data_IF_442134263691
#
_entry.id   IF_442134263691
#
_cell.length_a   1.000
_cell.length_b   1.000
_cell.length_c   1.000
_cell.angle_alpha   90.00
_cell.angle_beta   90.00
_cell.angle_gamma   90.00
#
_symmetry.space_group_name_H-M   'P 1'
#
loop_
_entity.id
_entity.type
_entity.pdbx_description
1 polymer ?
#
# COMPACT_ATOMS: atom_id res chain seq x y z
N UNK A 1 8.95 53.76 -26.04
CA UNK A 1 9.20 51.98 -25.01
C UNK A 1 7.67 51.92 -24.56
N UNK A 2 6.96 51.04 -25.08
CA UNK A 2 5.78 50.40 -24.51
C UNK A 2 4.86 49.02 -25.66
N UNK A 3 5.08 48.12 -25.33
CA UNK A 3 4.03 47.12 -25.75
C UNK A 3 4.82 45.90 -24.96
N UNK A 4 4.16 45.94 -23.84
CA UNK A 4 3.88 44.24 -22.74
C UNK A 4 2.64 43.54 -23.56
N UNK A 5 2.69 42.23 -24.01
CA UNK A 5 1.48 41.42 -24.25
C UNK A 5 1.89 40.44 -23.59
N UNK A 6 1.04 40.20 -22.75
CA UNK A 6 1.00 38.81 -21.70
C UNK A 6 0.87 37.38 -22.40
N UNK A 7 1.93 36.43 -22.31
CA UNK A 7 2.19 34.93 -22.78
C UNK A 7 1.41 34.39 -21.75
N UNK A 8 -0.16 33.71 -22.11
CA UNK A 8 -0.64 32.91 -21.59
C UNK A 8 -0.03 31.46 -21.29
N UNK A 9 0.10 31.76 -19.58
CA UNK A 9 1.02 29.99 -19.03
C UNK A 9 -0.31 29.38 -19.26
N UNK A 10 -0.97 27.96 -20.77
CA UNK A 10 -1.96 27.05 -20.88
C UNK A 10 -0.80 26.30 -19.45
N UNK A 11 -1.94 25.93 -18.46
CA UNK A 11 -1.60 24.86 -17.76
C UNK A 11 -2.43 23.92 -17.45
N UNK A 12 -2.20 23.22 -18.67
CA UNK A 12 -2.86 21.48 -18.69
C UNK A 12 -2.70 21.36 -17.81
N UNK A 13 -3.46 21.18 -16.39
CA UNK A 13 -3.24 20.62 -15.42
C UNK A 13 -4.56 18.92 -15.87
N UNK A 14 -3.51 18.38 -16.65
CA UNK A 14 -3.94 16.70 -16.48
C UNK A 14 -4.78 16.25 -14.99
N UNK A 15 -5.76 16.45 -14.49
CA UNK A 15 -6.03 15.51 -13.61
C UNK A 15 -5.78 14.25 -14.04
N UNK A 16 -5.12 13.29 -13.07
CA UNK A 16 -4.47 12.41 -13.44
C UNK A 16 -5.05 11.53 -12.11
N UNK A 17 -6.71 10.97 -13.22
CA UNK A 17 -7.29 9.86 -12.32
C UNK A 17 -5.92 9.26 -11.90
N UNK A 18 -5.77 9.09 -11.23
CA UNK A 18 -5.12 7.96 -10.26
C UNK A 18 -6.00 6.72 -10.35
N UNK A 19 -6.16 5.89 -11.27
CA UNK A 19 -6.77 4.19 -11.06
C UNK A 19 -5.75 4.01 -9.94
N UNK A 20 -6.44 3.62 -8.80
CA UNK A 20 -5.85 3.57 -7.60
C UNK A 20 -5.07 2.22 -7.76
N UNK A 21 -4.23 1.75 -7.77
CA UNK A 21 -3.70 0.84 -8.14
C UNK A 21 -3.09 -0.11 -6.67
N UNK A 22 -3.22 -1.12 -6.72
CA UNK A 22 -3.26 -2.36 -5.43
C UNK A 22 -4.59 -1.83 -4.12
N UNK A 23 -5.61 -1.12 -5.03
CA UNK A 23 -6.77 -0.83 -3.33
C UNK A 23 -6.68 -2.06 -2.20
N UNK A 24 -6.96 -2.73 -2.49
CA UNK A 24 -6.62 -4.17 -1.34
C UNK A 24 -5.30 -4.04 -0.87
N UNK A 25 -4.40 -3.95 -1.41
CA UNK A 25 -2.90 -3.69 -0.66
C UNK A 25 -2.82 -2.23 0.38
N UNK A 26 -3.16 -1.46 0.12
CA UNK A 26 -2.92 0.21 0.44
C UNK A 26 -4.23 0.12 1.40
N UNK A 27 -5.30 -0.58 1.21
CA UNK A 27 -6.56 -0.44 2.51
C UNK A 27 -5.91 -1.55 3.52
N UNK A 28 -5.25 -2.97 3.37
CA UNK A 28 -4.73 -3.80 4.86
C UNK A 28 -3.37 -3.10 5.05
N UNK A 29 -2.32 -2.33 4.61
CA UNK A 29 -1.37 -1.77 5.22
C UNK A 29 -1.77 -0.08 5.72
N UNK A 30 -2.43 0.29 5.40
CA UNK A 30 -3.44 1.62 6.26
C UNK A 30 -4.02 1.18 7.44
N UNK A 31 -4.98 -0.09 7.16
CA UNK A 31 -5.36 -0.59 8.64
C UNK A 31 -4.98 -0.88 9.66
N UNK A 32 -3.94 -1.95 9.38
CA UNK A 32 -2.67 -1.90 10.23
C UNK A 32 -1.78 -0.45 10.68
N UNK A 33 -1.16 0.06 9.75
CA UNK A 33 -0.28 1.02 10.19
C UNK A 33 -0.87 2.08 11.44
N UNK A 34 -2.85 1.82 11.76
CA UNK A 34 -3.46 2.77 12.05
C UNK A 34 -3.35 2.33 13.33
N UNK A 35 -3.00 1.13 13.82
CA UNK A 35 -3.03 -0.10 14.85
C UNK A 35 -1.43 0.39 15.69
N UNK A 36 -0.24 0.47 14.74
CA UNK A 36 1.02 1.07 15.51
C UNK A 36 0.49 1.96 16.28
N UNK A 37 1.28 2.10 17.18
CA UNK A 37 1.44 2.83 18.24
C UNK A 37 2.82 3.90 17.86
N UNK A 38 2.56 5.23 17.91
CA UNK A 38 3.38 6.69 17.82
C UNK A 38 4.91 5.84 17.87
N UNK A 39 5.18 5.49 19.34
CA UNK A 39 6.38 5.20 19.85
C UNK A 39 7.19 4.02 18.85
N UNK A 40 6.10 3.34 18.24
CA UNK A 40 6.64 1.40 17.56
C UNK A 40 6.74 1.93 15.80
N UNK A 41 5.90 3.20 15.67
CA UNK A 41 6.25 3.50 13.81
C UNK A 41 7.69 3.85 13.42
N UNK A 42 8.59 3.97 13.84
CA UNK A 42 10.00 3.22 13.69
C UNK A 42 10.57 2.74 13.65
N UNK A 43 10.28 1.23 14.05
CA UNK A 43 10.40 0.01 14.28
C UNK A 43 9.76 -0.87 13.52
N UNK A 44 10.85 -1.54 12.73
CA UNK A 44 10.68 -2.52 11.64
C UNK A 44 9.67 -3.72 12.32
N UNK A 45 10.45 -4.76 13.85
CA UNK A 45 9.83 -5.47 13.97
C UNK A 45 8.23 -5.47 14.57
N UNK A 46 8.35 -4.03 15.45
CA UNK A 46 6.33 -3.78 16.05
C UNK A 46 5.77 -3.84 14.89
N UNK A 47 6.04 -3.10 13.56
CA UNK A 47 5.39 -2.67 12.92
C UNK A 47 4.80 -4.39 12.12
N UNK A 48 6.27 -5.39 12.17
CA UNK A 48 6.01 -6.55 11.74
C UNK A 48 5.07 -7.24 12.47
N UNK A 49 4.92 -7.15 13.67
CA UNK A 49 4.28 -7.98 14.91
C UNK A 49 2.67 -6.93 14.66
N UNK A 50 2.56 -5.96 14.58
CA UNK A 50 0.88 -5.62 14.19
C UNK A 50 0.55 -5.68 13.10
N UNK A 51 1.26 -5.98 11.91
CA UNK A 51 0.63 -6.10 10.96
C UNK A 51 0.25 -7.81 10.64
N UNK A 52 1.10 -8.81 11.56
CA UNK A 52 1.09 -10.12 11.43
C UNK A 52 -0.32 -9.99 11.98
N UNK A 53 -0.61 -9.64 13.50
CA UNK A 53 -1.93 -9.44 14.33
C UNK A 53 -2.75 -9.15 13.64
N UNK A 54 -2.64 -7.95 12.83
CA UNK A 54 -3.72 -7.60 11.78
C UNK A 54 -4.42 -8.55 10.35
N UNK A 55 -3.26 -9.27 10.62
CA UNK A 55 -3.49 -10.55 9.24
C UNK A 55 -4.28 -11.94 9.84
N UNK A 56 -4.25 -12.05 11.10
CA UNK A 56 -5.00 -12.97 11.97
C UNK A 56 -6.37 -12.93 11.32
N UNK A 57 -6.98 -11.65 11.69
CA UNK A 57 -8.67 -11.79 11.30
C UNK A 57 -8.88 -11.41 10.15
N UNK A 58 -8.03 -11.48 9.51
CA UNK A 58 -8.68 -10.71 8.01
C UNK A 58 -9.25 -11.78 7.09
N UNK A 59 -10.10 -11.57 6.22
CA UNK A 59 -10.47 -12.71 5.41
C UNK A 59 -10.62 -12.36 4.06
N UNK A 60 -11.10 -13.44 2.90
CA UNK A 60 -11.21 -13.06 1.76
C UNK A 60 -10.05 -12.03 1.35
N UNK A 61 -10.03 -11.16 0.39
CA UNK A 61 -9.03 -10.60 -0.26
C UNK A 61 -8.11 -10.25 0.47
N UNK A 62 -8.38 -9.68 1.47
CA UNK A 62 -7.23 -8.77 2.33
C UNK A 62 -6.22 -10.43 3.13
N UNK A 63 -7.34 -11.38 4.02
CA UNK A 63 -6.43 -13.12 3.71
C UNK A 63 -5.81 -12.97 2.67
N UNK A 64 -5.98 -12.97 1.41
CA UNK A 64 -4.74 -13.55 0.35
C UNK A 64 -4.02 -12.21 -0.27
N UNK A 65 -3.59 -11.13 0.30
CA UNK A 65 -3.16 -10.09 0.24
C UNK A 65 -2.01 -10.16 1.66
N UNK A 66 -2.19 -10.94 2.48
CA UNK A 66 -1.57 -10.77 3.99
C UNK A 66 -0.99 -12.82 3.44
N UNK A 67 -1.39 -13.28 2.90
CA UNK A 67 -0.77 -14.65 2.57
C UNK A 67 0.34 -14.26 1.57
N UNK A 68 0.32 -12.97 0.66
CA UNK A 68 1.30 -12.78 -0.33
C UNK A 68 2.28 -12.17 0.46
N UNK A 69 2.20 -11.42 1.38
CA UNK A 69 3.42 -10.40 1.79
C UNK A 69 4.37 -11.19 2.75
N UNK A 70 3.83 -12.60 3.08
CA UNK A 70 4.55 -13.91 4.09
C UNK A 70 4.19 -12.77 5.80
N UNK A 71 2.77 -12.94 5.71
CA UNK A 71 2.16 -12.45 6.93
C UNK A 71 1.25 -13.17 7.77
N UNK A 72 1.35 -14.30 7.38
CA UNK A 72 0.28 -15.51 7.95
C UNK A 72 1.54 -16.60 8.18
N UNK A 73 1.54 -17.28 9.00
CA UNK A 73 2.38 -18.45 9.34
C UNK A 73 2.51 -19.49 8.28
N UNK A 74 1.92 -19.55 7.78
CA UNK A 74 1.66 -20.56 6.12
C UNK A 74 2.43 -19.64 5.23
N UNK A 75 2.89 -18.67 5.43
CA UNK A 75 3.08 -18.04 3.93
C UNK A 75 4.81 -18.09 4.00
N UNK A 76 5.39 -17.35 2.64
CA UNK A 76 6.63 -17.78 2.61
C UNK A 76 7.07 -16.25 3.12
N UNK A 77 7.85 -15.82 4.16
CA UNK A 77 7.73 -14.87 5.26
C UNK A 77 9.24 -13.57 4.29
N UNK A 78 9.73 -14.26 3.10
CA UNK A 78 10.57 -13.48 2.45
C UNK A 78 10.35 -12.24 2.23
N UNK A 79 9.12 -11.65 2.01
CA UNK A 79 8.80 -10.31 1.82
C UNK A 79 7.76 -8.95 2.95
N UNK A 80 7.97 -9.77 3.78
CA UNK A 80 7.67 -9.11 4.97
C UNK A 80 8.68 -7.87 5.57
N UNK A 81 9.86 -8.11 5.17
CA UNK A 81 10.62 -7.17 5.09
C UNK A 81 11.00 -6.17 4.48
N UNK A 82 10.41 -6.49 3.20
CA UNK A 82 10.32 -5.27 2.20
C UNK A 82 8.78 -4.54 2.38
N UNK A 83 8.08 -4.98 3.61
CA UNK A 83 6.74 -4.08 3.70
C UNK A 83 6.85 -3.51 5.13
N UNK A 84 7.71 -3.99 6.11
CA UNK A 84 8.17 -3.47 7.15
C UNK A 84 9.43 -2.52 6.93
N UNK A 85 10.17 -2.66 6.72
CA UNK A 85 11.74 -1.86 6.79
C UNK A 85 10.90 0.05 5.68
N UNK A 86 10.48 0.39 4.73
CA UNK A 86 9.88 1.21 4.12
C UNK A 86 9.09 1.51 5.32
N UNK A 87 8.04 0.96 5.74
CA UNK A 87 6.73 1.87 6.91
C UNK A 87 7.49 2.14 7.92
N UNK A 88 8.53 1.29 8.40
CA UNK A 88 9.22 1.70 9.35
C UNK A 88 9.90 3.74 9.22
N UNK A 89 10.21 3.97 8.11
CA UNK A 89 10.93 5.46 7.53
C UNK A 89 9.96 6.64 6.67
N UNK A 90 8.88 6.26 7.26
CA UNK A 90 7.50 6.72 7.03
C UNK A 90 6.74 6.97 5.56
N UNK A 91 7.47 5.51 5.09
CA UNK A 91 7.11 5.55 3.84
C UNK A 91 5.32 5.45 3.25
N UNK A 92 4.65 5.91 3.18
CA UNK A 92 3.26 5.80 2.75
C UNK A 92 2.80 4.49 1.90
N UNK A 93 1.55 3.71 2.51
CA UNK A 93 1.43 2.53 2.03
C UNK A 93 1.37 2.55 0.21
N UNK A 94 1.09 3.49 -0.35
CA UNK A 94 0.69 3.45 -1.54
C UNK A 94 2.01 3.25 -2.40
N UNK A 95 3.19 3.58 -1.86
CA UNK A 95 4.34 3.92 -2.33
C UNK A 95 4.96 1.91 -2.12
N UNK A 96 4.59 1.94 -0.64
CA UNK A 96 5.20 0.24 -0.57
C UNK A 96 4.59 -0.58 -1.63
N UNK A 97 3.02 -0.36 -1.69
CA UNK A 97 2.18 -1.12 -2.72
C UNK A 97 2.70 -1.10 -4.20
N UNK A 98 3.48 0.38 -4.22
CA UNK A 98 4.18 0.18 -5.99
C UNK A 98 5.42 -0.68 -5.82
N UNK A 99 5.80 -0.35 -4.90
CA UNK A 99 7.39 -1.22 -4.55
C UNK A 99 6.61 -3.20 -4.82
N UNK A 100 5.97 -2.96 -3.99
CA UNK A 100 5.44 -4.90 -3.69
C UNK A 100 5.20 -5.60 -5.36
N UNK A 101 4.56 -4.57 -5.75
CA UNK A 101 3.97 -4.66 -7.34
C UNK A 101 4.99 -5.14 -8.20
N UNK A 102 6.22 -4.50 -8.09
CA UNK A 102 7.79 -4.93 -8.94
C UNK A 102 7.98 -6.22 -8.68
N UNK A 103 7.64 -6.48 -7.25
CA UNK A 103 7.93 -8.01 -6.93
C UNK A 103 7.65 -9.24 -7.27
N UNK A 104 6.13 -8.94 -6.93
CA UNK A 104 4.60 -9.47 -7.28
C UNK A 104 3.56 -8.69 -8.28
N UNK A 105 3.35 -8.67 -9.10
CA UNK A 105 2.33 -8.18 -9.90
C UNK A 105 0.88 -8.69 -9.31
N UNK A 106 0.75 -10.09 -8.90
CA UNK A 106 -0.39 -10.41 -8.07
C UNK A 106 -0.97 -9.44 -7.35
N UNK A 107 -0.23 -9.34 -6.69
CA UNK A 107 -0.29 -8.08 -4.95
C UNK A 107 -1.49 -7.08 -5.30
N UNK A 108 -1.17 -6.37 -6.84
CA UNK A 108 -2.00 -5.09 -6.66
C UNK A 108 -3.20 -5.80 -7.71
N UNK A 109 -3.18 -6.64 -8.49
CA UNK A 109 -4.42 -7.73 -8.89
C UNK A 109 -5.60 -7.42 -8.08
N UNK A 110 -4.99 -8.33 -6.69
CA UNK A 110 -6.04 -8.01 -5.81
C UNK A 110 -6.85 -6.56 -5.46
N UNK A 111 -8.56 -6.59 -6.10
CA UNK A 111 -9.45 -5.81 -5.93
C UNK A 111 -10.50 -6.40 -4.92
N UNK A 112 -11.19 -5.59 -4.12
CA UNK A 112 -12.28 -5.82 -3.95
C UNK A 112 -13.56 -6.02 -4.88
N UNK A 113 -13.95 -7.31 -5.09
CA UNK A 113 -15.25 -7.61 -6.17
C UNK A 113 -16.22 -6.67 -5.96
N UNK A 114 -16.62 -6.02 -7.02
CA UNK A 114 -18.44 -5.88 -6.50
C UNK A 114 -18.76 -6.79 -7.56
N UNK A 115 -19.14 -7.49 -6.31
CA UNK A 115 -19.97 -8.94 -6.49
C UNK A 115 -19.20 -10.11 -7.21
N UNK A 116 -18.43 -10.61 -6.53
CA UNK A 116 -17.84 -11.79 -7.57
C UNK A 116 -19.16 -13.47 -7.47
N UNK A 117 -20.33 -13.02 -8.16
CA UNK A 117 -20.93 -14.02 -8.21
C UNK A 117 -20.15 -14.98 -9.89
N UNK A 118 -19.53 -15.54 -9.35
CA UNK A 118 -19.09 -16.82 -10.38
C UNK A 118 -18.93 -18.38 -10.22
#
# INVERSE_FOLDING_TARGET
MLAGFAALLLIAGSALAQQKPCEVCVKVLTDAMAKVPEAEKSKPDSITKVIREHCKDTRNKDHKFCFYIGALPESATSIMVDVSKPLSWSMPPEKVCEKLKAKDAQICELKYGRFSYS
#
